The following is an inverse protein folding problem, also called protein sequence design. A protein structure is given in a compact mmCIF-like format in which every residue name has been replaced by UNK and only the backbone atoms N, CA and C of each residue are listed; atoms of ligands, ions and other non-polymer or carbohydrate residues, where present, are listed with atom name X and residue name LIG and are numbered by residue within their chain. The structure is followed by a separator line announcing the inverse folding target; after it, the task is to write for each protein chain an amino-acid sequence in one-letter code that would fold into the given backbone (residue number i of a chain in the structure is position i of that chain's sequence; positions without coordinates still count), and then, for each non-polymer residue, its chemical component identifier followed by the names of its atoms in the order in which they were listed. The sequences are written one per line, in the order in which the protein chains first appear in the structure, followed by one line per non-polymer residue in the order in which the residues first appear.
data_IF_906290013445
#
_entry.id   IF_906290013445
#
_cell.length_a   1.000
_cell.length_b   1.000
_cell.length_c   1.000
_cell.angle_alpha   90.00
_cell.angle_beta   90.00
_cell.angle_gamma   90.00
#
_symmetry.space_group_name_H-M   'P 1'
#
loop_
_entity.id
_entity.type
_entity.pdbx_description
1 polymer ?
#
# COMPACT_ATOMS: atom_id res chain seq x y z
N UNK A 1 4.67 -62.57 12.91
CA UNK A 1 5.73 -61.55 12.54
C UNK A 1 5.00 -60.01 12.37
N UNK A 2 5.46 -58.76 13.22
CA UNK A 2 4.67 -57.78 13.19
C UNK A 2 5.42 -56.92 12.23
N UNK A 3 4.72 -56.90 10.99
CA UNK A 3 4.95 -55.50 10.20
C UNK A 3 4.47 -54.30 10.81
N UNK A 4 5.77 -53.71 11.74
CA UNK A 4 5.53 -51.90 11.93
C UNK A 4 5.49 -51.10 10.24
N UNK A 5 4.23 -50.72 10.25
CA UNK A 5 4.32 -49.62 9.09
C UNK A 5 4.38 -48.45 9.64
N UNK A 6 5.48 -48.50 9.63
CA UNK A 6 5.76 -46.89 9.97
C UNK A 6 5.17 -46.03 8.50
N UNK A 7 4.40 -44.56 9.72
CA UNK A 7 3.70 -43.66 8.48
C UNK A 7 4.50 -42.81 8.60
N UNK A 8 5.30 -42.04 7.76
CA UNK A 8 5.91 -41.10 7.52
C UNK A 8 4.93 -39.81 7.02
N UNK A 9 4.41 -39.21 8.52
CA UNK A 9 3.35 -38.10 8.38
C UNK A 9 4.46 -36.91 8.01
N UNK A 10 4.41 -36.42 6.15
CA UNK A 10 5.56 -35.30 6.02
C UNK A 10 5.17 -34.03 6.35
N UNK A 11 4.64 -33.03 7.51
CA UNK A 11 4.23 -32.11 7.81
C UNK A 11 5.11 -31.11 7.22
N UNK A 12 4.04 -30.67 5.97
CA UNK A 12 4.67 -29.28 5.27
C UNK A 12 3.92 -28.24 5.87
N UNK A 13 4.92 -27.40 7.55
CA UNK A 13 4.78 -26.84 7.84
C UNK A 13 5.06 -25.51 6.70
N UNK A 14 3.92 -25.20 6.10
CA UNK A 14 3.90 -24.03 4.87
C UNK A 14 4.24 -22.73 6.10
N UNK A 15 5.15 -22.10 5.95
CA UNK A 15 5.63 -20.60 6.23
C UNK A 15 5.02 -20.10 5.69
N UNK A 16 3.49 -19.49 6.10
CA UNK A 16 2.99 -18.64 5.27
C UNK A 16 4.23 -17.45 5.60
N UNK A 17 5.31 -17.08 5.11
CA UNK A 17 5.83 -15.94 4.55
C UNK A 17 4.23 -14.88 3.96
N UNK A 18 3.97 -14.04 4.83
CA UNK A 18 3.25 -13.02 3.92
C UNK A 18 3.75 -12.57 2.86
N UNK A 19 3.26 -13.02 1.84
CA UNK A 19 3.10 -13.16 0.71
C UNK A 19 3.15 -11.70 -0.08
N UNK A 20 4.38 -11.14 -0.28
CA UNK A 20 4.41 -9.89 -0.87
C UNK A 20 3.34 -9.94 -2.63
N UNK A 21 2.34 -9.30 -2.52
CA UNK A 21 1.35 -8.98 -3.79
C UNK A 21 1.56 -7.60 -4.23
N UNK A 22 1.48 -7.69 -5.54
CA UNK A 22 1.79 -6.69 -7.11
C UNK A 22 0.60 -5.91 -6.46
N UNK A 23 -0.53 -6.47 -5.93
CA UNK A 23 -1.83 -5.11 -5.75
C UNK A 23 -2.64 -6.36 -4.78
N UNK A 24 -3.36 -5.50 -4.08
CA UNK A 24 -4.39 -5.58 -3.41
C UNK A 24 -5.64 -4.81 -3.10
N UNK A 25 -6.72 -4.89 -3.00
CA UNK A 25 -7.80 -4.06 -2.78
C UNK A 25 -7.41 -2.58 -1.56
N UNK A 26 -7.01 -2.95 -1.29
CA UNK A 26 -6.02 -1.82 0.07
C UNK A 26 -4.84 -1.15 -0.52
N UNK A 27 -4.26 -1.49 -1.59
CA UNK A 27 -3.33 -0.80 -2.06
C UNK A 27 -3.70 0.38 -2.78
N UNK A 28 -4.61 0.19 -3.41
CA UNK A 28 -5.48 0.95 -4.70
C UNK A 28 -5.36 2.15 -4.12
N UNK A 29 -5.64 2.97 -2.98
CA UNK A 29 -5.35 4.31 -2.80
C UNK A 29 -3.96 4.88 -2.88
N UNK A 30 -2.86 3.91 -2.18
CA UNK A 30 -1.49 4.42 -2.57
C UNK A 30 -1.15 4.28 -4.13
N UNK A 31 -2.12 3.13 -4.99
CA UNK A 31 -1.54 3.31 -6.36
C UNK A 31 -1.93 4.80 -7.07
N UNK A 32 -2.79 4.66 -6.98
CA UNK A 32 -3.83 6.24 -7.21
C UNK A 32 -2.88 7.74 -7.09
N UNK A 33 -1.88 7.54 -5.35
CA UNK A 33 -0.91 8.53 -5.23
C UNK A 33 0.19 8.26 -5.88
N UNK A 34 0.63 7.58 -6.05
CA UNK A 34 1.75 7.29 -7.29
C UNK A 34 1.85 7.57 -8.46
N UNK A 35 0.06 7.09 -9.22
CA UNK A 35 0.26 7.48 -10.86
C UNK A 35 -0.30 8.94 -10.33
N UNK A 36 -0.88 9.60 -9.54
CA UNK A 36 -1.16 11.00 -9.33
C UNK A 36 0.20 11.95 -9.64
N UNK A 37 0.88 11.80 -8.69
CA UNK A 37 2.28 12.01 -8.51
C UNK A 37 3.49 11.82 -9.75
N UNK A 38 3.03 10.71 -10.48
CA UNK A 38 4.07 10.64 -12.07
C UNK A 38 3.12 11.42 -13.27
N UNK A 39 2.07 12.08 -12.20
CA UNK A 39 1.06 12.48 -14.07
C UNK A 39 0.16 13.97 -13.61
N UNK A 40 0.88 14.04 -12.75
CA UNK A 40 0.49 15.27 -12.40
C UNK A 40 -0.98 15.60 -11.78
N UNK A 41 -1.80 14.53 -11.13
CA UNK A 41 -3.19 15.12 -11.40
C UNK A 41 -4.00 15.02 -9.64
N UNK A 42 -3.61 16.53 -9.65
CA UNK A 42 -4.06 16.79 -7.85
C UNK A 42 -5.58 16.09 -7.73
N UNK A 43 -6.76 15.99 -8.27
CA UNK A 43 -8.03 15.14 -7.86
C UNK A 43 -7.42 14.02 -7.78
N UNK A 44 -6.76 13.43 -8.28
CA UNK A 44 -6.56 11.49 -8.15
C UNK A 44 -5.94 11.36 -6.94
N UNK A 45 -4.79 12.55 -6.35
CA UNK A 45 -4.45 12.93 -5.01
C UNK A 45 -5.35 12.66 -4.66
N UNK A 46 -5.98 13.84 -4.45
CA UNK A 46 -6.72 14.17 -3.05
C UNK A 46 -7.44 13.14 -3.21
N UNK A 47 -8.28 12.09 -4.08
CA UNK A 47 -9.65 11.40 -3.74
C UNK A 47 -9.00 10.11 -3.33
N UNK A 48 -7.37 9.80 -3.57
CA UNK A 48 -6.52 8.84 -2.75
C UNK A 48 -6.77 9.12 -0.96
N UNK A 49 -7.02 9.58 -0.63
CA UNK A 49 -7.27 10.32 0.91
C UNK A 49 -8.72 10.26 1.75
N UNK A 50 -8.95 9.95 2.82
CA UNK A 50 -10.26 9.81 3.42
C UNK A 50 -10.43 11.18 3.34
N UNK A 51 -12.09 11.07 3.91
CA UNK A 51 -12.61 12.19 4.10
C UNK A 51 -11.81 13.27 5.50
N UNK A 52 -11.56 12.67 6.30
CA UNK A 52 -10.93 12.85 7.30
C UNK A 52 -9.44 13.75 6.94
N UNK A 53 -8.79 13.20 6.62
CA UNK A 53 -7.44 13.67 5.88
C UNK A 53 -7.93 14.87 4.73
N UNK A 54 -8.59 14.96 3.93
CA UNK A 54 -8.81 16.04 3.24
C UNK A 54 -9.46 17.23 4.04
N UNK A 55 -10.54 16.81 5.64
CA UNK A 55 -10.40 17.94 6.75
C UNK A 55 -11.22 19.42 6.08
N UNK A 56 -11.81 19.14 4.61
CA UNK A 56 -12.96 20.04 3.74
C UNK A 56 -11.94 20.76 3.53
N UNK A 57 -10.36 20.66 2.78
CA UNK A 57 -9.92 21.43 2.30
C UNK A 57 -10.25 20.73 0.74
N UNK A 58 -10.77 21.41 -0.18
CA UNK A 58 -11.58 21.52 -1.23
C UNK A 58 -10.67 22.01 -2.31
N UNK A 59 -9.98 22.56 -1.98
CA UNK A 59 -9.27 23.82 -2.55
C UNK A 59 -7.77 22.26 -3.86
N UNK A 60 -8.46 22.89 -5.09
CA UNK A 60 -7.24 22.28 -5.59
C UNK A 60 -6.15 22.84 -6.28
N UNK A 61 -5.34 23.55 -5.52
CA UNK A 61 -4.37 24.45 -5.65
C UNK A 61 -4.06 23.87 -4.58
N UNK A 62 -4.64 23.78 -3.59
CA UNK A 62 -3.78 23.24 -2.02
C UNK A 62 -3.27 21.62 -2.43
N UNK A 63 -3.79 21.17 -3.48
CA UNK A 63 -3.71 19.83 -4.21
C UNK A 63 -2.56 19.72 -4.70
N UNK A 64 -2.43 20.40 -5.30
CA UNK A 64 -1.20 20.73 -6.49
C UNK A 64 -0.07 21.29 -5.92
N UNK A 65 0.24 21.95 -4.80
CA UNK A 65 1.55 22.01 -4.15
C UNK A 65 1.81 20.65 -3.53
N UNK A 66 0.25 19.81 -2.93
CA UNK A 66 1.13 18.99 -2.11
C UNK A 66 1.39 17.77 -3.12
N UNK A 67 0.85 18.25 -4.41
CA UNK A 67 1.76 16.74 -5.04
C UNK A 67 3.38 16.66 -5.71
N UNK A 68 3.79 18.83 -5.90
CA UNK A 68 4.86 18.95 -5.83
C UNK A 68 5.68 18.66 -4.47
N UNK A 69 5.20 18.78 -3.69
CA UNK A 69 6.42 18.25 -2.11
C UNK A 69 5.71 16.63 -2.11
N UNK A 70 4.82 16.19 -2.63
CA UNK A 70 5.19 14.85 -2.59
C UNK A 70 5.99 14.29 -3.26
N UNK A 71 6.46 15.20 -4.71
CA UNK A 71 7.25 14.34 -5.79
C UNK A 71 8.72 14.42 -5.17
N UNK A 72 8.56 15.89 -4.45
CA UNK A 72 10.22 15.88 -4.33
C UNK A 72 10.66 14.88 -2.79
N UNK A 73 9.52 14.29 -2.08
CA UNK A 73 9.54 13.64 -0.71
C UNK A 73 9.95 12.23 -1.52
N UNK A 74 9.33 11.91 -2.59
CA UNK A 74 9.25 10.74 -3.16
C UNK A 74 10.17 10.54 -3.99
N UNK A 75 10.76 11.22 -4.66
CA UNK A 75 11.87 11.36 -5.38
C UNK A 75 12.68 10.84 -4.72
N UNK A 76 13.30 12.20 -3.32
CA UNK A 76 14.14 11.88 -2.93
C UNK A 76 14.33 10.24 -1.68
N UNK A 77 13.56 9.81 -1.70
CA UNK A 77 13.17 8.47 -0.67
C UNK A 77 13.22 7.35 -1.97
N UNK A 78 13.22 7.37 -2.74
CA UNK A 78 13.07 6.27 -4.12
C UNK A 78 12.89 7.02 -5.55
N UNK A 79 14.51 7.50 -5.69
CA UNK A 79 14.53 7.68 -6.95
C UNK A 79 14.01 6.62 -8.31
N UNK A 80 14.07 7.24 -9.46
CA UNK A 80 13.02 6.88 -10.67
C UNK A 80 12.53 5.85 -10.14
N UNK A 81 11.49 5.51 -9.23
CA UNK A 81 10.47 4.66 -8.86
C UNK A 81 9.64 4.21 -9.97
N UNK A 82 9.38 3.03 -10.30
CA UNK A 82 8.32 2.37 -11.19
C UNK A 82 7.24 2.11 -10.34
N UNK A 83 5.91 1.83 -10.43
CA UNK A 83 4.76 1.03 -9.87
C UNK A 83 5.26 -0.12 -9.93
N UNK A 84 6.13 -1.12 -10.50
CA UNK A 84 6.58 -2.07 -10.80
C UNK A 84 7.13 -2.87 -9.56
N UNK A 85 7.90 -1.81 -8.42
CA UNK A 85 9.23 -1.98 -7.61
C UNK A 85 8.47 -2.18 -6.15
N UNK A 86 7.16 -1.96 -6.33
CA UNK A 86 6.12 -1.62 -5.21
C UNK A 86 5.58 -3.17 -4.78
N UNK A 87 5.55 -4.03 -4.02
CA UNK A 87 4.95 -5.00 -3.42
C UNK A 87 3.57 -4.38 -2.18
N UNK A 88 2.66 -4.93 -2.03
CA UNK A 88 1.75 -4.50 -0.71
C UNK A 88 1.62 -6.43 0.06
N UNK A 89 1.46 -5.53 1.38
CA UNK A 89 1.18 -6.28 2.54
C UNK A 89 -0.22 -6.02 3.38
N UNK A 90 -0.95 -6.68 3.81
CA UNK A 90 -1.93 -5.65 4.65
C UNK A 90 -2.26 -6.70 6.23
N UNK A 91 -1.70 -5.44 7.19
CA UNK A 91 -1.99 -5.44 8.77
C UNK A 91 -3.91 -5.74 8.87
N UNK A 92 -4.72 -6.60 9.07
CA UNK A 92 -5.84 -6.61 9.46
C UNK A 92 -6.09 -6.19 10.71
N UNK A 93 -5.00 -6.15 11.11
CA UNK A 93 -5.74 -5.51 12.96
C UNK A 93 -5.07 -4.55 12.91
N UNK A 94 -4.06 -4.04 12.68
CA UNK A 94 -4.15 -2.41 12.58
C UNK A 94 -4.71 -1.58 11.37
N UNK A 95 -5.37 -2.15 10.57
CA UNK A 95 -5.67 -1.95 9.48
C UNK A 95 -4.92 -0.81 9.00
N UNK A 96 -3.94 -1.77 8.07
CA UNK A 96 -2.40 -0.72 7.89
C UNK A 96 -2.08 -1.06 6.68
N UNK A 97 -1.71 -0.67 5.55
CA UNK A 97 -1.41 -1.01 4.20
C UNK A 97 0.43 -1.53 4.37
N UNK A 98 1.21 -2.28 4.02
CA UNK A 98 2.83 -2.59 4.01
C UNK A 98 2.83 -2.17 2.56
N UNK A 99 4.11 -1.62 2.66
CA UNK A 99 4.38 -1.15 1.20
C UNK A 99 5.83 -1.50 1.24
N UNK A 100 6.17 -2.49 0.10
CA UNK A 100 7.54 -2.85 -0.02
C UNK A 100 7.77 -2.14 -1.05
N UNK A 101 9.37 -1.61 -1.05
CA UNK A 101 9.94 -1.42 -2.13
C UNK A 101 11.57 -2.14 -3.04
N UNK A 102 11.24 -2.52 -4.00
CA UNK A 102 12.21 -3.74 -4.29
C UNK A 102 12.75 -4.77 -3.26
N UNK A 103 11.68 -5.53 -2.44
CA UNK A 103 11.18 -6.46 -1.88
C UNK A 103 11.79 -5.91 0.09
N UNK A 104 12.22 -5.11 -0.17
CA UNK A 104 12.22 -4.29 1.64
C UNK A 104 11.30 -3.68 1.93
N UNK A 105 10.42 -3.93 3.06
CA UNK A 105 9.37 -2.97 3.71
C UNK A 105 10.12 -1.37 3.99
N UNK A 106 9.26 -0.65 3.32
CA UNK A 106 9.77 0.46 3.14
C UNK A 106 8.53 1.62 4.12
N UNK A 107 7.41 1.34 4.50
CA UNK A 107 6.84 2.01 5.36
C UNK A 107 5.40 0.75 5.65
N UNK A 108 4.84 1.40 6.12
CA UNK A 108 3.00 0.92 6.79
C UNK A 108 2.32 2.36 6.97
N UNK A 109 1.11 2.20 6.66
CA UNK A 109 0.32 3.56 6.37
C UNK A 109 -0.89 3.15 6.59
N UNK A 110 -1.88 4.14 7.03
CA UNK A 110 -3.50 3.52 7.93
C UNK A 110 -4.06 3.59 6.37
N UNK A 111 -4.84 2.54 5.96
CA UNK A 111 -6.05 2.45 5.17
C UNK A 111 -7.26 2.39 5.87
N UNK A 112 -8.43 2.96 5.22
CA UNK A 112 -9.78 2.77 5.91
C UNK A 112 -10.44 2.41 4.42
N UNK A 113 -11.59 1.47 4.77
CA UNK A 113 -12.74 1.66 3.64
C UNK A 113 -13.88 2.83 4.24
N UNK A 114 -14.17 3.52 2.76
CA UNK A 114 -14.90 4.20 2.67
C UNK A 114 -15.89 4.32 1.75
N UNK A 115 -17.50 3.40 2.10
CA UNK A 115 -18.42 2.95 1.46
C UNK A 115 -17.65 1.72 0.48
N UNK A 116 -17.50 1.86 -0.77
CA UNK A 116 -17.11 0.59 -1.55
C UNK A 116 -15.53 0.75 -1.80
N UNK A 117 -14.85 1.33 -1.49
CA UNK A 117 -13.46 2.32 -1.64
C UNK A 117 -12.34 2.52 -0.72
N UNK A 118 -11.49 1.79 -0.81
CA UNK A 118 -10.00 2.23 0.09
C UNK A 118 -9.67 3.42 0.23
N UNK A 119 -9.00 4.03 1.15
CA UNK A 119 -8.41 5.10 1.74
C UNK A 119 -7.06 5.45 2.20
N UNK A 120 -6.39 6.07 2.22
CA UNK A 120 -5.68 6.34 2.93
C UNK A 120 -6.01 7.50 4.19
N UNK A 121 -5.69 6.89 5.33
CA UNK A 121 -6.49 7.85 6.24
C UNK A 121 -5.13 7.90 7.95
N UNK A 122 -3.74 8.38 7.05
CA UNK A 122 -2.72 9.14 7.83
C UNK A 122 -2.87 10.84 7.90
N UNK A 123 -3.08 10.98 9.12
CA UNK A 123 -3.14 12.42 8.95
C UNK A 123 -1.96 12.99 9.72
#
# INVERSE_FOLDING_TARGET
MKKFIIALLFICTAVAGYAQKKHIPQSTPFENVLKALTKNKPLLFKNSFSQRVIDGEEDLTVWAERIEEGNEKFGRRFPDFKRKDFRYGFDSAESKLIIYYKGDEAFRIKVIQEGKKWKLNEK
#
